data_IF_014993229745
#
_entry.id   IF_014993229745
#
_cell.length_a   1.000
_cell.length_b   1.000
_cell.length_c   1.000
_cell.angle_alpha   90.00
_cell.angle_beta   90.00
_cell.angle_gamma   90.00
#
_symmetry.space_group_name_H-M   'P 1'
#
loop_
_entity.id
_entity.type
_entity.pdbx_description
1 polymer ?
#
# COMPACT_ATOMS: atom_id res chain seq x y z
N UNK A 1 -9.96 -10.16 7.52
CA UNK A 1 -9.24 -11.58 8.79
C UNK A 1 -10.81 -12.62 9.04
N UNK A 2 -10.35 -13.60 8.17
CA UNK A 2 -11.69 -14.45 8.42
C UNK A 2 -11.81 -15.76 9.90
N UNK A 3 -10.46 -16.02 10.35
CA UNK A 3 -10.77 -16.39 11.53
C UNK A 3 -8.83 -15.85 12.33
N UNK A 4 -8.91 -15.60 13.68
CA UNK A 4 -7.37 -15.34 13.96
C UNK A 4 -7.09 -16.39 14.98
N UNK A 5 -6.40 -17.00 15.30
CA UNK A 5 -6.10 -17.57 16.75
C UNK A 5 -4.57 -16.27 17.23
N UNK A 6 -4.44 -15.01 16.76
CA UNK A 6 -3.41 -14.02 16.68
C UNK A 6 -4.24 -13.48 17.66
N UNK A 7 -4.23 -12.43 19.26
CA UNK A 7 -4.74 -11.15 19.29
C UNK A 7 -4.57 -10.08 18.87
N UNK A 8 -3.64 -9.95 17.71
CA UNK A 8 -3.14 -8.94 17.21
C UNK A 8 -4.46 -8.27 16.50
N UNK A 9 -5.25 -9.50 16.21
CA UNK A 9 -5.73 -9.51 14.33
C UNK A 9 -7.19 -9.78 14.92
N UNK A 10 -8.11 -9.42 15.13
CA UNK A 10 -9.96 -9.56 15.25
C UNK A 10 -10.19 -9.96 14.52
N UNK A 11 -11.19 -11.03 14.02
CA UNK A 11 -12.54 -11.04 12.99
C UNK A 11 -12.97 -10.18 12.85
N UNK A 12 -13.02 -10.00 10.95
CA UNK A 12 -14.04 -8.86 10.34
C UNK A 12 -12.77 -7.85 10.43
N UNK A 13 -11.71 -7.64 10.51
CA UNK A 13 -10.60 -6.41 10.40
C UNK A 13 -10.30 -6.84 8.91
N UNK A 14 -10.09 -5.65 8.27
CA UNK A 14 -9.37 -5.75 6.69
C UNK A 14 -7.73 -5.52 6.97
N UNK A 15 -7.20 -5.86 6.20
CA UNK A 15 -5.34 -6.10 6.39
C UNK A 15 -5.02 -5.71 5.20
N UNK A 16 -3.59 -5.03 4.93
CA UNK A 16 -3.17 -5.54 3.61
C UNK A 16 -1.71 -5.77 3.88
N UNK A 17 -1.40 -6.46 3.33
CA UNK A 17 0.17 -7.38 2.75
C UNK A 17 0.50 -8.43 1.91
N UNK A 18 1.40 -8.99 1.84
CA UNK A 18 1.54 -10.42 0.85
C UNK A 18 0.54 -11.74 1.74
N UNK A 19 -0.17 -12.36 0.63
CA UNK A 19 -0.18 -13.71 0.42
C UNK A 19 -0.52 -13.93 -0.88
N UNK A 20 -1.08 -15.27 -0.59
CA UNK A 20 -1.41 -16.28 -2.14
C UNK A 20 -1.96 -15.92 -3.02
N UNK A 21 -2.05 -16.09 -4.08
CA UNK A 21 -2.63 -15.88 -5.34
C UNK A 21 -4.15 -16.95 -5.36
N UNK A 22 -5.11 -16.88 -4.25
CA UNK A 22 -5.91 -17.62 -3.69
C UNK A 22 -6.83 -16.90 -3.09
N UNK A 23 -8.25 -17.48 -3.08
CA UNK A 23 -9.31 -16.44 -2.51
C UNK A 23 -8.94 -16.92 -0.62
N UNK A 24 -8.02 -17.70 -0.13
CA UNK A 24 -7.88 -17.64 1.66
C UNK A 24 -6.07 -17.98 1.76
N UNK A 25 -5.42 -17.05 2.28
CA UNK A 25 -4.00 -17.66 2.77
C UNK A 25 -4.01 -17.66 4.10
N UNK A 26 -3.50 -19.26 4.43
CA UNK A 26 -3.53 -19.13 6.32
C UNK A 26 -1.87 -18.16 6.51
N UNK A 27 -1.80 -17.12 7.07
CA UNK A 27 -0.61 -16.58 7.70
C UNK A 27 0.02 -17.34 9.12
N UNK A 28 1.13 -17.87 9.01
CA UNK A 28 2.02 -17.94 10.43
C UNK A 28 2.09 -17.04 11.72
N UNK A 29 2.21 -17.00 12.30
CA UNK A 29 2.66 -16.24 13.51
C UNK A 29 3.29 -15.25 13.05
N UNK A 30 4.31 -15.58 12.64
CA UNK A 30 6.09 -14.80 12.20
C UNK A 30 5.57 -14.03 10.78
N UNK A 31 4.67 -14.62 9.90
CA UNK A 31 4.19 -14.26 8.55
C UNK A 31 3.17 -12.80 8.75
N UNK A 32 2.66 -12.85 9.61
CA UNK A 32 1.93 -11.52 10.01
C UNK A 32 2.47 -10.64 10.76
N UNK A 33 3.74 -10.79 11.05
CA UNK A 33 4.31 -9.24 11.24
C UNK A 33 4.27 -8.60 9.93
N UNK A 34 4.17 -8.93 8.61
CA UNK A 34 4.54 -8.18 7.29
C UNK A 34 3.05 -7.58 7.64
N UNK A 35 2.21 -7.99 7.81
CA UNK A 35 0.72 -7.44 8.01
C UNK A 35 0.24 -6.51 8.40
N UNK A 36 -0.42 -5.29 7.50
CA UNK A 36 -0.67 -4.10 8.21
C UNK A 36 -1.87 -4.23 8.27
N UNK A 37 -2.64 -3.23 9.53
CA UNK A 37 -4.77 -3.37 9.77
C UNK A 37 -4.85 -1.89 9.25
N UNK A 38 -6.14 -2.21 8.68
CA UNK A 38 -6.49 -0.46 7.77
C UNK A 38 -7.08 -0.61 9.42
N UNK A 39 -7.07 1.21 9.23
CA UNK A 39 -7.71 1.65 10.79
C UNK A 39 -8.80 2.31 10.34
N UNK A 40 -9.94 2.32 11.86
CA UNK A 40 -11.35 3.00 10.99
C UNK A 40 -10.91 4.02 10.61
N UNK A 41 -10.10 5.29 10.59
CA UNK A 41 -9.97 6.38 10.03
C UNK A 41 -9.60 6.46 8.95
N UNK A 42 -8.76 5.69 8.53
CA UNK A 42 -8.10 4.99 7.25
C UNK A 42 -9.79 4.49 5.92
N UNK A 43 -10.53 3.72 6.99
CA UNK A 43 -12.10 3.43 6.31
C UNK A 43 -13.11 4.36 6.06
N UNK A 44 -12.67 4.94 6.93
CA UNK A 44 -13.80 6.50 7.11
C UNK A 44 -13.54 7.51 5.98
N UNK A 45 -12.42 6.78 5.14
CA UNK A 45 -12.15 8.12 3.88
C UNK A 45 -13.24 7.89 2.74
N UNK A 46 -13.76 6.38 2.54
CA UNK A 46 -14.75 6.12 1.67
C UNK A 46 -14.01 5.39 0.34
N UNK A 47 -12.69 5.25 0.25
CA UNK A 47 -11.97 4.91 -0.84
C UNK A 47 -12.32 3.24 -0.85
N UNK A 48 -12.17 2.99 -2.62
CA UNK A 48 -12.10 2.02 -2.34
C UNK A 48 -11.40 0.93 -2.05
N UNK A 49 -11.36 -0.26 -1.91
CA UNK A 49 -10.45 -0.89 -0.91
C UNK A 49 -9.05 -1.21 -1.85
N UNK A 50 -9.08 -1.11 -3.55
CA UNK A 50 -7.85 -1.76 -4.32
C UNK A 50 -6.72 -0.13 -4.49
N UNK A 51 -7.36 0.90 -3.77
CA UNK A 51 -6.37 2.37 -3.28
C UNK A 51 -5.46 1.92 -2.36
N UNK A 52 -5.54 0.91 -1.60
CA UNK A 52 -4.58 0.38 -0.63
C UNK A 52 -3.68 -0.17 -0.91
N UNK A 53 -3.69 -1.10 -2.37
CA UNK A 53 -2.92 -1.84 -3.13
C UNK A 53 -2.06 -1.20 -4.22
N UNK A 54 -2.44 -0.03 -4.37
CA UNK A 54 -1.68 1.14 -5.19
C UNK A 54 -1.56 2.56 -4.71
N UNK A 55 -2.29 3.60 -5.39
CA UNK A 55 -1.55 4.87 -4.29
C UNK A 55 -1.48 5.53 -3.11
N UNK A 56 -2.55 4.47 -2.14
CA UNK A 56 -2.33 4.68 -0.58
C UNK A 56 -1.81 3.43 -0.29
N UNK A 57 -0.98 2.62 -0.80
CA UNK A 57 0.03 1.47 -0.94
C UNK A 57 1.28 1.38 -1.42
N UNK A 58 1.80 0.25 -1.44
CA UNK A 58 3.41 0.10 -1.89
C UNK A 58 4.03 1.11 -2.75
N UNK A 59 3.09 1.23 -3.91
CA UNK A 59 3.28 1.73 -5.14
C UNK A 59 3.30 3.06 -4.90
N UNK A 60 2.47 4.05 -4.06
CA UNK A 60 2.33 5.47 -3.63
C UNK A 60 3.27 5.44 -2.73
N UNK A 61 3.25 4.66 -1.82
CA UNK A 61 4.97 4.88 -1.14
C UNK A 61 5.89 4.83 -2.06
N UNK A 62 6.07 3.47 -2.74
CA UNK A 62 7.37 4.29 -3.55
C UNK A 62 7.28 5.40 -4.46
N UNK A 63 6.50 5.71 -4.86
CA UNK A 63 6.29 6.80 -5.92
C UNK A 63 6.59 8.16 -4.92
N UNK A 64 6.42 8.18 -3.66
CA UNK A 64 6.42 9.68 -2.42
C UNK A 64 7.93 9.60 -2.07
N UNK A 65 8.36 8.38 -1.49
CA UNK A 65 9.64 8.43 -1.18
C UNK A 65 10.76 8.30 -2.43
N UNK A 66 11.00 8.05 -3.52
CA UNK A 66 12.04 7.79 -4.51
C UNK A 66 11.66 9.57 -5.34
N UNK A 67 10.66 10.22 -5.38
CA UNK A 67 10.30 11.59 -5.55
C UNK A 67 11.28 12.17 -4.26
N UNK A 68 10.45 12.81 -3.10
CA UNK A 68 10.92 13.54 -2.22
C UNK A 68 12.27 13.19 -1.56
N UNK A 69 12.60 12.04 -1.36
CA UNK A 69 13.43 11.51 -0.40
C UNK A 69 14.57 11.23 -1.36
N UNK A 70 14.70 10.78 -2.80
CA UNK A 70 15.88 10.16 -3.46
C UNK A 70 16.01 11.34 -4.27
N UNK A 71 14.96 11.35 -5.42
CA UNK A 71 15.27 12.34 -6.59
C UNK A 71 15.34 14.06 -5.92
N UNK A 72 14.62 14.61 -4.54
CA UNK A 72 14.79 16.11 -4.14
C UNK A 72 14.44 16.72 -5.06
N UNK A 73 13.74 16.66 -5.83
CA UNK A 73 13.19 17.86 -7.32
C UNK A 73 12.87 18.80 -6.66
N UNK A 74 13.73 20.11 -7.31
CA UNK A 74 12.98 21.40 -7.31
C UNK A 74 12.23 22.19 -8.47
N UNK A 75 11.69 23.86 -7.75
CA UNK A 75 10.96 24.19 -8.71
C UNK A 75 11.30 24.37 -10.02
N UNK A 76 10.79 23.71 -10.90
CA UNK A 76 11.36 24.28 -12.36
C UNK A 76 12.59 23.18 -12.94
N UNK A 77 12.55 22.07 -12.01
CA UNK A 77 13.50 20.89 -12.68
C UNK A 77 12.64 19.97 -14.13
N UNK A 78 13.45 20.16 -15.24
CA UNK A 78 12.85 18.68 -16.10
C UNK A 78 12.72 17.23 -15.56
N UNK A 79 11.66 16.83 -15.29
CA UNK A 79 12.09 15.52 -15.04
C UNK A 79 11.72 14.52 -15.97
N UNK A 80 12.45 13.42 -16.29
CA UNK A 80 11.81 11.89 -17.15
C UNK A 80 11.59 10.81 -16.44
N UNK A 81 10.46 10.26 -16.75
CA UNK A 81 9.78 9.31 -16.12
C UNK A 81 9.38 8.12 -16.88
N UNK A 82 10.50 7.17 -16.72
CA UNK A 82 9.90 5.62 -17.36
C UNK A 82 8.81 5.23 -17.14
N UNK A 83 8.11 4.42 -17.95
CA UNK A 83 6.42 3.54 -17.43
C UNK A 83 5.86 4.62 -16.51
N UNK A 84 5.59 5.44 -17.16
CA UNK A 84 4.82 6.91 -16.88
C UNK A 84 3.60 6.23 -16.23
N UNK A 85 2.92 5.33 -17.35
CA UNK A 85 1.48 5.23 -17.16
C UNK A 85 1.37 3.73 -16.20
N UNK A 86 2.62 3.11 -15.28
CA UNK A 86 2.74 2.00 -14.46
C UNK A 86 2.36 2.91 -12.95
N UNK A 87 2.00 1.93 -12.03
CA UNK A 87 1.63 1.60 -10.75
C UNK A 87 2.12 2.83 -10.09
N UNK A 88 3.67 3.12 -10.25
CA UNK A 88 4.49 4.22 -9.40
C UNK A 88 4.18 5.33 -10.65
N UNK A 89 5.13 5.07 -11.88
CA UNK A 89 5.42 6.02 -12.50
C UNK A 89 4.14 7.55 -12.61
N UNK A 90 2.93 6.91 -12.69
CA UNK A 90 1.75 7.85 -12.98
C UNK A 90 1.28 9.18 -11.76
N UNK A 91 1.42 8.06 -10.27
CA UNK A 91 1.90 8.78 -8.95
C UNK A 91 2.80 10.11 -8.98
N UNK A 92 4.31 9.78 -9.51
CA UNK A 92 4.75 10.33 -9.87
C UNK A 92 4.92 11.68 -10.93
N UNK A 93 4.42 11.63 -11.39
CA UNK A 93 4.25 12.76 -12.65
C UNK A 93 3.26 13.33 -12.03
N UNK A 94 2.43 13.09 -10.94
CA UNK A 94 1.38 13.95 -10.62
C UNK A 94 2.34 15.04 -9.18
N UNK A 95 3.20 14.13 -8.67
CA UNK A 95 3.97 14.70 -7.38
C UNK A 95 4.61 15.91 -7.89
#
# INVERSE_FOLDING_TARGET
>A
VVKSDNARFKVGQLVYGFGGYEEYTVHTKDQTAGLRILTDEELKLGLPLTTWVGAAGMPGQTAYYGFYHIGEPKKDDTIFITGASGAVGQIVGQL
#
